data_IF_979279550895
#
_entry.id   IF_979279550895
#
_cell.length_a   1.000
_cell.length_b   1.000
_cell.length_c   1.000
_cell.angle_alpha   90.00
_cell.angle_beta   90.00
_cell.angle_gamma   90.00
#
_symmetry.space_group_name_H-M   'P 1'
#
loop_
_entity.id
_entity.type
_entity.pdbx_description
1 polymer ?
#
# COMPACT_ATOMS: atom_id res chain seq x y z
N UNK A 1 -31.37 18.80 0.78
CA UNK A 1 -30.75 19.31 -0.68
C UNK A 1 -29.59 18.66 -0.07
N UNK A 2 -29.01 17.45 -0.70
CA UNK A 2 -27.76 16.37 -1.08
C UNK A 2 -26.89 16.51 -0.25
N UNK A 3 -26.36 16.13 0.98
CA UNK A 3 -24.66 16.08 1.00
C UNK A 3 -24.05 15.12 -0.03
N UNK A 4 -23.47 15.91 -1.16
CA UNK A 4 -22.66 15.33 -2.05
C UNK A 4 -21.01 15.48 -1.23
N UNK A 5 -21.16 13.83 -0.32
CA UNK A 5 -19.33 13.86 0.30
C UNK A 5 -18.54 13.58 -1.23
N UNK A 6 -17.38 14.57 -1.72
CA UNK A 6 -16.78 14.61 -1.93
C UNK A 6 -15.22 13.21 -1.56
N UNK A 7 -15.60 12.34 -2.31
CA UNK A 7 -14.32 10.96 -1.80
C UNK A 7 -13.18 11.45 -2.26
N UNK A 8 -12.24 11.98 -1.36
CA UNK A 8 -10.86 12.39 -1.98
C UNK A 8 -9.92 10.69 -1.91
N UNK A 9 -9.54 10.32 -3.27
CA UNK A 9 -9.08 9.03 -3.03
C UNK A 9 -7.26 9.73 -3.25
N UNK A 10 -6.70 8.46 -2.43
CA UNK A 10 -5.39 9.18 -2.08
C UNK A 10 -4.42 8.00 -2.28
N UNK A 11 -3.28 8.01 -2.75
CA UNK A 11 -2.25 6.52 -2.85
C UNK A 11 -1.31 7.17 -1.61
N UNK A 12 -1.08 6.10 -0.75
CA UNK A 12 -0.14 6.40 -0.40
C UNK A 12 0.66 5.19 -0.22
N UNK A 13 2.18 5.46 -0.54
CA UNK A 13 3.58 4.29 -0.89
C UNK A 13 4.10 3.81 0.26
N UNK A 14 4.11 2.97 0.99
CA UNK A 14 4.87 2.41 2.28
C UNK A 14 5.89 1.47 1.58
N UNK A 15 7.01 1.93 1.75
CA UNK A 15 8.31 1.74 0.64
C UNK A 15 8.88 0.36 1.28
N UNK A 16 10.08 -0.30 0.88
CA UNK A 16 10.49 -0.91 1.79
C UNK A 16 11.38 -1.10 2.71
N UNK A 17 12.05 0.15 2.72
CA UNK A 17 12.51 1.02 4.07
C UNK A 17 11.94 1.43 4.98
N UNK A 18 10.65 1.34 4.89
CA UNK A 18 10.04 2.15 5.74
C UNK A 18 10.10 1.48 7.50
N UNK A 19 9.92 1.84 8.61
CA UNK A 19 9.98 1.23 9.65
C UNK A 19 8.89 0.54 9.92
N UNK A 20 8.00 0.69 10.07
CA UNK A 20 6.98 0.43 9.53
C UNK A 20 6.69 -1.20 9.19
N UNK A 21 7.73 -1.60 7.77
CA UNK A 21 7.41 -2.65 7.70
C UNK A 21 9.05 -3.65 8.10
N UNK A 22 7.76 -5.13 8.15
CA UNK A 22 8.99 -6.25 8.81
C UNK A 22 9.71 -6.57 7.28
N UNK A 23 11.04 -6.77 6.90
CA UNK A 23 11.77 -7.01 5.80
C UNK A 23 11.70 -6.16 4.44
N UNK A 24 12.66 -6.96 3.93
CA UNK A 24 12.46 -5.86 2.44
C UNK A 24 10.72 -6.08 1.87
N UNK A 25 9.56 -5.52 2.29
CA UNK A 25 8.59 -5.74 1.48
C UNK A 25 8.03 -3.96 1.29
N UNK A 26 7.18 -4.29 0.60
CA UNK A 26 6.61 -2.59 -0.28
C UNK A 26 5.15 -3.05 -0.43
N UNK A 27 4.08 -1.71 -0.03
CA UNK A 27 2.72 -1.98 -0.08
C UNK A 27 2.06 -0.38 -0.07
N UNK A 28 1.68 -0.66 -1.22
CA UNK A 28 0.92 1.20 -2.05
C UNK A 28 -0.84 0.39 -1.84
N UNK A 29 -1.16 1.15 -0.64
CA UNK A 29 -2.47 1.60 -0.08
C UNK A 29 -3.14 2.97 -1.06
N UNK A 30 -4.53 2.61 -1.33
CA UNK A 30 -5.81 3.48 -1.75
C UNK A 30 -6.37 3.41 -0.84
N UNK A 31 -6.76 4.93 -0.42
CA UNK A 31 -7.16 5.95 1.08
C UNK A 31 -8.26 6.05 0.41
N UNK A 32 -9.53 5.84 0.94
CA UNK A 32 -10.47 7.45 1.13
C UNK A 32 -10.29 7.98 2.04
N UNK A 33 -10.13 8.94 2.46
CA UNK A 33 -10.06 9.90 3.94
C UNK A 33 -8.85 8.52 4.64
N UNK A 34 -9.27 8.44 6.45
CA UNK A 34 -8.96 7.24 6.91
C UNK A 34 -9.38 6.05 6.67
N UNK A 35 -10.15 5.58 5.62
CA UNK A 35 -10.08 4.12 5.23
C UNK A 35 -9.58 3.61 4.39
N UNK A 36 -8.84 2.53 4.25
CA UNK A 36 -8.23 1.97 3.65
C UNK A 36 -9.37 1.48 2.55
N UNK A 37 -9.62 1.43 1.32
CA UNK A 37 -9.94 0.33 0.55
C UNK A 37 -9.30 -0.04 -0.38
N UNK A 38 -8.35 0.19 -1.00
CA UNK A 38 -7.39 -1.28 -1.22
C UNK A 38 -6.11 -1.18 -0.99
N UNK A 39 -5.46 -2.31 -1.29
CA UNK A 39 -3.48 -2.66 -0.72
C UNK A 39 -3.22 -3.08 -1.50
N UNK A 40 -1.92 -3.19 -2.32
CA UNK A 40 -1.35 -3.86 -3.11
C UNK A 40 -0.14 -3.73 -2.66
N UNK A 41 0.32 -5.05 -2.57
CA UNK A 41 1.81 -5.58 -1.90
C UNK A 41 2.87 -5.91 -2.88
N UNK A 42 3.66 -5.07 -2.65
CA UNK A 42 4.67 -5.76 -3.67
C UNK A 42 6.12 -6.27 -3.00
N UNK A 43 6.28 -8.03 -3.37
CA UNK A 43 7.00 -9.11 -2.54
C UNK A 43 8.52 -8.85 -3.84
N UNK A 44 9.29 -9.92 -3.17
CA UNK A 44 10.28 -10.20 -4.46
C UNK A 44 11.83 -9.74 -3.93
N UNK A 45 11.55 -7.94 -3.45
CA UNK A 45 12.96 -8.03 -2.75
C UNK A 45 14.22 -8.64 -2.36
N UNK A 46 13.51 -10.07 -2.02
CA UNK A 46 14.79 -10.48 -1.66
C UNK A 46 14.70 -12.18 -2.09
N UNK A 47 14.32 -11.78 -3.51
CA UNK A 47 13.67 -13.41 -4.46
C UNK A 47 15.42 -14.03 -4.25
N UNK A 48 15.70 -15.44 -4.04
CA UNK A 48 16.88 -15.52 -4.46
C UNK A 48 17.11 -16.67 -5.51
N UNK A 49 15.83 -16.97 -6.08
CA UNK A 49 15.57 -18.20 -6.76
C UNK A 49 16.74 -19.51 -6.64
N UNK A 50 15.56 -20.07 -5.17
CA UNK A 50 15.93 -20.81 -4.63
C UNK A 50 15.35 -22.64 -5.40
N UNK A 51 14.30 -22.43 -6.59
CA UNK A 51 13.71 -22.75 -7.26
C UNK A 51 14.45 -23.08 -8.93
N UNK A 52 15.62 -22.56 -8.43
CA UNK A 52 16.28 -23.05 -10.13
C UNK A 52 17.86 -23.55 -9.44
#
# INVERSE_FOLDING_TARGET
MSDVKEVREYELFIGPNHPGISGNYAVNLTLEGDRIVKAKTEGGFLHRGFEK
#
